data_IF_024296254354
#
_entry.id   IF_024296254354
#
_cell.length_a   1.000
_cell.length_b   1.000
_cell.length_c   1.000
_cell.angle_alpha   90.00
_cell.angle_beta   90.00
_cell.angle_gamma   90.00
#
_symmetry.space_group_name_H-M   'P 1'
#
loop_
_entity.id
_entity.type
_entity.pdbx_description
1 polymer ?
#
# COMPACT_ATOMS: atom_id res chain seq x y z
N UNK A 1 -73.19 29.51 -49.98
CA UNK A 1 -71.72 29.55 -50.79
C UNK A 1 -70.62 30.20 -50.00
N UNK A 2 -69.32 29.58 -50.13
CA UNK A 2 -68.49 28.91 -49.37
C UNK A 2 -68.21 30.19 -48.38
N UNK A 3 -67.81 30.40 -46.61
CA UNK A 3 -67.03 30.52 -46.02
C UNK A 3 -65.85 29.35 -45.83
N UNK A 4 -65.21 29.60 -46.32
CA UNK A 4 -63.42 29.00 -46.63
C UNK A 4 -62.77 29.71 -45.01
N UNK A 5 -62.33 28.49 -44.13
CA UNK A 5 -62.09 28.73 -43.06
C UNK A 5 -60.60 29.16 -43.70
N UNK A 6 -60.07 30.13 -43.23
CA UNK A 6 -58.45 29.51 -43.24
C UNK A 6 -58.09 29.21 -41.88
N UNK A 7 -57.30 27.99 -42.68
CA UNK A 7 -56.84 26.56 -41.90
C UNK A 7 -55.42 27.56 -41.27
N UNK A 8 -55.07 27.69 -40.54
CA UNK A 8 -53.96 28.05 -39.75
C UNK A 8 -53.21 27.34 -39.53
N UNK A 9 -51.50 27.10 -40.31
CA UNK A 9 -50.71 25.53 -40.28
C UNK A 9 -49.64 26.06 -38.80
N UNK A 10 -49.86 26.76 -38.04
CA UNK A 10 -48.87 27.13 -37.17
C UNK A 10 -49.35 26.85 -35.62
N UNK A 11 -50.53 26.04 -35.22
CA UNK A 11 -51.01 25.90 -33.95
C UNK A 11 -50.65 24.73 -33.38
N UNK A 12 -50.32 23.67 -34.45
CA UNK A 12 -50.07 22.26 -33.59
C UNK A 12 -48.31 21.60 -33.80
N UNK A 13 -47.62 22.74 -33.74
CA UNK A 13 -46.21 22.37 -33.77
C UNK A 13 -45.05 22.70 -32.62
N UNK A 14 -46.01 23.19 -31.47
CA UNK A 14 -45.58 23.87 -30.73
C UNK A 14 -45.84 23.09 -29.20
N UNK A 15 -46.70 21.95 -28.81
CA UNK A 15 -46.92 21.01 -28.07
C UNK A 15 -46.38 19.92 -27.93
N UNK A 16 -45.56 19.82 -28.35
CA UNK A 16 -44.92 18.70 -28.30
C UNK A 16 -43.27 18.88 -28.27
N UNK A 17 -42.76 19.73 -27.62
CA UNK A 17 -41.20 20.08 -26.94
C UNK A 17 -41.58 19.92 -25.63
N UNK A 18 -42.21 19.06 -24.99
CA UNK A 18 -42.21 18.97 -23.93
C UNK A 18 -42.26 17.36 -23.48
N UNK A 19 -41.89 16.46 -23.89
CA UNK A 19 -41.56 15.66 -23.56
C UNK A 19 -40.99 15.66 -21.92
N UNK A 20 -41.59 16.31 -21.31
CA UNK A 20 -40.62 15.81 -19.68
C UNK A 20 -39.58 14.93 -19.57
N UNK A 21 -38.35 15.39 -19.73
CA UNK A 21 -37.32 14.43 -19.59
C UNK A 21 -37.67 14.35 -17.73
N UNK A 22 -38.38 13.28 -17.58
CA UNK A 22 -39.25 12.34 -15.92
C UNK A 22 -37.89 12.45 -15.75
N UNK A 23 -37.12 12.82 -15.63
CA UNK A 23 -35.46 12.47 -14.88
C UNK A 23 -36.28 11.69 -13.60
N UNK A 24 -36.21 10.33 -13.72
CA UNK A 24 -36.77 9.90 -11.77
C UNK A 24 -36.12 10.55 -10.95
N UNK A 25 -36.87 11.12 -10.28
CA UNK A 25 -36.40 11.67 -8.98
C UNK A 25 -35.82 10.80 -7.88
N UNK A 26 -36.32 9.82 -8.20
CA UNK A 26 -35.61 8.06 -7.63
C UNK A 26 -34.69 7.96 -7.85
N UNK A 27 -34.06 8.29 -9.39
CA UNK A 27 -32.91 8.19 -9.71
C UNK A 27 -31.91 8.91 -9.21
N UNK A 28 -32.06 10.87 -9.20
CA UNK A 28 -31.23 11.23 -8.21
C UNK A 28 -30.78 11.52 -7.27
N UNK A 29 -31.97 10.93 -6.03
CA UNK A 29 -31.96 10.43 -4.72
C UNK A 29 -31.21 9.22 -4.59
N UNK A 30 -31.19 8.32 -5.29
CA UNK A 30 -30.52 7.23 -5.29
C UNK A 30 -28.94 8.00 -5.48
N UNK A 31 -28.27 8.64 -6.96
CA UNK A 31 -26.92 8.36 -7.21
C UNK A 31 -26.73 9.59 -5.86
N UNK A 32 -27.52 10.64 -5.50
CA UNK A 32 -26.88 11.29 -4.47
C UNK A 32 -26.58 10.72 -3.12
N UNK A 33 -27.59 9.34 -2.84
CA UNK A 33 -27.10 8.50 -1.63
C UNK A 33 -25.79 7.71 -1.98
N UNK A 34 -25.28 6.81 -2.83
CA UNK A 34 -24.21 6.50 -3.30
C UNK A 34 -23.19 7.36 -3.41
N UNK A 35 -23.08 8.46 -3.80
CA UNK A 35 -22.33 9.46 -3.76
C UNK A 35 -21.53 10.01 -2.74
N UNK A 36 -22.87 10.17 -1.57
CA UNK A 36 -22.58 10.70 -0.17
C UNK A 36 -21.75 9.91 0.71
N UNK A 37 -22.35 8.07 0.24
CA UNK A 37 -21.98 7.12 0.73
C UNK A 37 -20.33 6.95 0.49
N UNK A 38 -20.23 7.05 -0.90
CA UNK A 38 -18.82 6.78 -1.32
C UNK A 38 -17.41 8.11 -0.67
N UNK A 39 -18.71 9.43 -0.73
CA UNK A 39 -17.34 10.82 -0.17
C UNK A 39 -17.68 10.09 1.06
N UNK A 40 -18.29 9.81 1.77
CA UNK A 40 -18.08 9.21 3.31
C UNK A 40 -16.96 8.40 3.70
N UNK A 41 -17.23 7.42 2.76
CA UNK A 41 -15.71 6.19 3.26
C UNK A 41 -14.54 6.38 2.57
N UNK A 42 -14.51 7.46 1.18
CA UNK A 42 -13.37 8.14 1.29
C UNK A 42 -13.28 8.93 2.18
N UNK A 43 -13.85 9.92 3.26
CA UNK A 43 -13.25 10.77 4.13
C UNK A 43 -12.98 10.13 5.45
N UNK A 44 -13.65 9.00 5.54
CA UNK A 44 -13.09 7.78 6.78
C UNK A 44 -12.09 7.34 6.52
N UNK A 45 -11.49 7.16 5.09
CA UNK A 45 -10.40 6.68 5.07
C UNK A 45 -9.18 7.47 4.71
N UNK A 46 -9.24 9.04 4.56
CA UNK A 46 -8.42 10.13 4.69
C UNK A 46 -8.58 10.60 6.59
N UNK A 47 -9.49 10.65 6.80
CA UNK A 47 -9.32 11.49 8.12
C UNK A 47 -8.63 10.29 9.10
N UNK A 48 -8.93 9.07 9.12
CA UNK A 48 -8.06 8.36 10.35
C UNK A 48 -6.56 8.21 9.46
N UNK A 49 -6.23 8.07 8.30
CA UNK A 49 -4.85 8.54 8.00
C UNK A 49 -4.49 10.09 8.77
N UNK A 50 -4.27 9.93 10.29
CA UNK A 50 -3.64 11.32 10.95
C UNK A 50 -2.18 11.63 11.02
N UNK A 51 -1.41 11.40 9.73
CA UNK A 51 -0.08 11.49 9.68
C UNK A 51 -0.02 12.21 8.37
N UNK A 52 -0.73 12.70 7.50
CA UNK A 52 -0.05 13.50 6.43
C UNK A 52 -0.46 14.74 6.61
N UNK A 53 0.64 15.19 7.52
CA UNK A 53 1.19 16.82 7.68
C UNK A 53 2.34 16.63 7.75
N UNK A 54 3.19 17.19 6.50
CA UNK A 54 4.40 18.11 6.63
C UNK A 54 5.74 17.38 7.07
N UNK A 55 6.45 17.39 6.41
CA UNK A 55 7.62 17.80 5.28
C UNK A 55 8.71 16.73 5.05
N UNK A 56 9.47 16.98 3.78
CA UNK A 56 9.98 16.53 3.54
C UNK A 56 11.50 16.42 4.64
N UNK A 57 12.48 15.06 4.36
CA UNK A 57 13.54 14.98 3.13
C UNK A 57 12.79 13.35 2.72
N UNK A 58 12.54 13.52 1.69
CA UNK A 58 12.24 12.92 0.22
C UNK A 58 12.50 11.20 0.97
N UNK A 59 13.45 10.93 1.78
CA UNK A 59 13.78 9.54 1.88
C UNK A 59 13.03 9.09 3.14
N UNK A 60 12.20 9.68 3.70
CA UNK A 60 11.55 9.46 5.25
C UNK A 60 10.13 9.37 4.48
N UNK A 61 9.71 9.81 3.44
CA UNK A 61 8.38 10.01 3.19
C UNK A 61 9.20 8.34 2.19
N UNK A 62 9.78 8.14 1.30
CA UNK A 62 10.01 7.23 0.57
C UNK A 62 9.99 5.66 1.76
N UNK A 63 10.87 5.92 2.64
CA UNK A 63 10.84 4.69 3.75
C UNK A 63 9.22 4.29 4.44
N UNK A 64 8.28 5.83 4.54
CA UNK A 64 6.93 5.45 5.00
C UNK A 64 6.20 4.28 4.18
N UNK A 65 5.94 5.01 2.72
CA UNK A 65 5.65 4.82 1.12
C UNK A 65 5.95 3.40 1.24
N UNK A 66 6.84 2.84 1.36
CA UNK A 66 7.70 1.42 1.20
C UNK A 66 7.28 0.85 2.39
N UNK A 67 7.27 0.80 3.54
CA UNK A 67 7.14 0.26 4.70
C UNK A 67 6.26 -0.39 5.05
N UNK A 68 4.75 0.58 3.97
CA UNK A 68 3.56 0.82 4.10
C UNK A 68 2.67 -0.26 2.77
N UNK A 69 3.34 -0.29 1.82
CA UNK A 69 3.34 -1.48 0.46
C UNK A 69 3.78 -2.31 0.76
N UNK A 70 4.79 -2.81 1.42
CA UNK A 70 5.84 -3.72 1.73
C UNK A 70 5.18 -4.76 2.95
N UNK A 71 4.29 -4.00 3.57
CA UNK A 71 3.57 -4.74 5.27
C UNK A 71 2.13 -5.20 4.32
N UNK A 72 2.12 -4.96 3.41
CA UNK A 72 0.35 -5.11 2.93
C UNK A 72 0.96 -6.33 1.73
N UNK A 73 1.98 -6.40 1.28
CA UNK A 73 2.35 -7.17 0.27
C UNK A 73 2.64 -8.46 1.14
N UNK A 74 3.34 -8.33 2.05
CA UNK A 74 3.84 -9.38 2.83
C UNK A 74 2.87 -9.82 4.05
N UNK A 75 1.55 -9.64 3.62
CA UNK A 75 0.34 -10.27 4.58
C UNK A 75 -0.73 -10.48 3.39
N UNK A 76 -0.26 -10.45 2.05
CA UNK A 76 -0.92 -11.15 1.16
C UNK A 76 -1.29 -12.30 1.03
N UNK A 77 -0.57 -13.56 1.50
CA UNK A 77 -0.54 -14.91 1.60
C UNK A 77 -2.13 -15.04 2.40
N UNK A 78 -1.65 -14.56 3.27
CA UNK A 78 -2.53 -14.85 4.51
C UNK A 78 -4.31 -14.24 3.89
N UNK A 79 -4.71 -13.41 3.20
CA UNK A 79 -5.75 -13.09 1.89
C UNK A 79 -6.71 -13.89 1.93
N UNK A 80 -7.79 -13.79 1.84
CA UNK A 80 -8.55 -15.20 1.08
C UNK A 80 -8.42 -14.99 -0.40
N UNK A 81 -8.18 -16.63 -1.02
CA UNK A 81 -8.35 -15.91 -2.45
C UNK A 81 -8.36 -15.05 -2.99
N UNK A 82 -9.93 -14.17 -3.00
CA UNK A 82 -10.85 -13.73 -3.39
C UNK A 82 -10.49 -12.39 -3.41
N UNK A 83 -10.09 -11.96 -2.16
CA UNK A 83 -8.95 -10.49 -1.92
C UNK A 83 -7.81 -11.18 -2.61
N UNK A 84 -7.10 -11.73 -2.76
CA UNK A 84 -5.58 -11.61 -3.90
C UNK A 84 -6.11 -11.76 -5.29
N UNK A 85 -7.04 -11.74 -5.70
CA UNK A 85 -8.27 -11.53 -7.21
C UNK A 85 -7.98 -10.65 -7.01
N UNK A 86 -9.42 -9.93 -6.28
CA UNK A 86 -8.92 -8.52 -6.51
C UNK A 86 -8.14 -7.64 -6.75
N UNK A 87 -6.87 -8.04 -5.62
CA UNK A 87 -5.99 -7.06 -5.42
C UNK A 87 -5.16 -7.56 -6.86
N UNK A 88 -5.48 -8.49 -7.71
CA UNK A 88 -4.22 -8.70 -9.25
C UNK A 88 -5.24 -7.63 -10.15
N UNK A 89 -6.72 -7.88 -9.93
CA UNK A 89 -7.31 -7.13 -10.85
C UNK A 89 -7.40 -5.40 -10.55
N UNK A 90 -6.87 -4.60 -9.67
CA UNK A 90 -6.51 -3.66 -9.65
C UNK A 90 -5.05 -3.33 -10.25
N UNK A 91 -4.25 -4.26 -10.79
CA UNK A 91 -2.82 -3.91 -11.78
C UNK A 91 -1.82 -3.69 -10.98
N UNK A 92 -2.12 -3.87 -9.71
CA UNK A 92 -0.67 -4.50 -8.94
C UNK A 92 -0.19 -6.18 -8.79
N UNK A 93 0.45 -6.43 -10.03
CA UNK A 93 1.16 -7.97 -10.39
C UNK A 93 2.38 -8.38 -9.93
N UNK A 94 2.43 -7.74 -8.45
CA UNK A 94 3.58 -7.88 -7.35
C UNK A 94 4.82 -7.32 -7.81
N UNK A 95 4.93 -6.18 -8.55
CA UNK A 95 5.76 -5.49 -9.33
C UNK A 95 6.34 -4.33 -7.90
N UNK A 96 5.70 -4.43 -7.28
CA UNK A 96 5.90 -3.35 -5.93
C UNK A 96 6.82 -3.60 -5.13
N UNK A 97 7.77 -4.54 -4.72
CA UNK A 97 8.71 -4.42 -5.10
C UNK A 97 10.05 -4.25 -5.77
N UNK A 98 9.62 -4.39 -6.89
CA UNK A 98 10.11 -4.15 -8.08
C UNK A 98 10.33 -2.33 -8.45
N UNK A 99 9.84 -1.65 -8.29
CA UNK A 99 9.06 -0.52 -7.96
C UNK A 99 9.48 0.21 -6.96
N UNK A 100 9.62 0.10 -5.51
CA UNK A 100 10.39 0.29 -4.54
C UNK A 100 11.48 0.51 -4.97
N UNK A 101 12.45 -0.68 -4.77
CA UNK A 101 13.69 -1.02 -5.61
C UNK A 101 14.44 -0.16 -5.95
N UNK A 102 13.50 0.73 -7.49
CA UNK A 102 13.88 1.08 -8.31
C UNK A 102 14.02 2.54 -7.80
N UNK A 103 12.85 3.12 -7.11
CA UNK A 103 12.98 4.37 -6.05
C UNK A 103 13.81 4.20 -5.32
N UNK A 104 14.68 3.57 -4.29
CA UNK A 104 15.44 3.65 -3.87
C UNK A 104 16.98 3.85 -4.14
N UNK A 105 17.61 3.26 -5.44
CA UNK A 105 17.84 3.08 -6.41
C UNK A 105 18.57 4.18 -6.81
N UNK A 106 17.08 5.23 -7.04
CA UNK A 106 17.53 6.61 -7.40
C UNK A 106 17.72 7.30 -6.65
N UNK A 107 17.24 7.44 -5.00
CA UNK A 107 17.29 8.08 -3.96
C UNK A 107 18.45 7.94 -3.25
N UNK A 108 19.05 7.09 -3.07
CA UNK A 108 19.78 6.74 -2.20
C UNK A 108 21.69 6.96 -2.82
N UNK A 109 22.08 7.94 -2.47
CA UNK A 109 23.54 8.09 -3.30
C UNK A 109 24.35 8.67 -1.81
N UNK A 110 25.46 8.90 -1.87
CA UNK A 110 26.98 9.04 -0.81
C UNK A 110 26.78 10.35 0.49
N UNK A 111 25.65 10.97 0.00
CA UNK A 111 25.21 12.00 0.77
C UNK A 111 23.74 11.25 2.04
N UNK A 112 23.18 10.28 1.85
CA UNK A 112 22.04 9.72 1.92
C UNK A 112 22.31 9.11 3.71
N UNK A 113 20.87 9.64 4.14
CA UNK A 113 20.67 9.02 5.73
C UNK A 113 22.14 7.66 5.45
N UNK A 114 22.43 7.08 6.64
CA UNK A 114 23.12 5.56 6.54
C UNK A 114 21.76 4.53 6.46
N UNK A 115 21.00 4.71 7.08
CA UNK A 115 19.62 4.01 7.23
C UNK A 115 18.91 3.60 5.87
N UNK A 116 18.92 4.80 4.93
CA UNK A 116 18.05 4.33 3.35
C UNK A 116 19.18 4.15 2.76
N UNK A 117 20.87 3.64 2.94
CA UNK A 117 21.15 2.66 2.37
C UNK A 117 21.33 1.33 3.25
N UNK A 118 20.97 0.87 4.60
CA UNK A 118 20.14 -0.07 5.32
C UNK A 118 18.92 -0.68 4.33
N UNK A 119 18.49 0.28 4.47
CA UNK A 119 17.24 -0.21 3.37
C UNK A 119 16.95 -0.67 2.18
N UNK A 120 17.95 0.19 1.27
CA UNK A 120 18.24 -0.74 -0.34
C UNK A 120 18.78 -2.17 0.36
N UNK A 121 20.17 -2.13 1.16
CA UNK A 121 20.51 -3.15 1.01
C UNK A 121 19.78 -4.42 1.71
N UNK A 122 18.83 -4.14 2.17
CA UNK A 122 17.77 -5.02 2.86
C UNK A 122 16.79 -5.70 1.75
N UNK A 123 16.29 -4.63 0.84
CA UNK A 123 15.38 -4.84 -0.73
C UNK A 123 16.27 -5.82 -1.53
N UNK A 124 17.53 -5.23 -1.82
CA UNK A 124 18.73 -6.43 -2.58
C UNK A 124 18.57 -7.42 -1.88
N UNK A 125 18.76 -8.31 -0.50
CA UNK A 125 18.29 -8.92 0.05
C UNK A 125 17.16 -10.07 0.00
N UNK A 126 16.24 -9.53 -0.04
CA UNK A 126 14.65 -9.56 0.43
C UNK A 126 14.60 -10.37 -1.19
N UNK A 127 14.87 -9.09 -2.47
CA UNK A 127 14.95 -9.94 -4.06
C UNK A 127 15.78 -10.89 -4.56
N UNK A 128 16.64 -11.59 -3.17
CA UNK A 128 17.58 -12.57 -3.57
C UNK A 128 18.93 -11.95 -4.37
N UNK A 129 19.04 -10.67 -4.41
CA UNK A 129 20.01 -10.00 -5.42
C UNK A 129 21.43 -9.79 -4.75
N UNK A 130 21.96 -11.16 -4.14
CA UNK A 130 23.03 -11.01 -3.36
C UNK A 130 23.98 -10.59 -3.80
N UNK A 131 24.81 -10.72 -4.73
CA UNK A 131 25.65 -10.28 -5.56
C UNK A 131 25.79 -8.58 -5.62
N UNK A 132 24.24 -7.55 -6.17
CA UNK A 132 24.32 -6.17 -5.96
C UNK A 132 24.75 -6.19 -4.67
N UNK A 133 23.82 -6.75 -4.00
CA UNK A 133 24.00 -6.09 -2.19
C UNK A 133 25.42 -6.44 -1.88
N UNK A 134 26.26 -7.74 -1.94
CA UNK A 134 27.27 -7.60 -1.35
C UNK A 134 28.37 -6.80 -2.16
N UNK A 135 28.38 -6.39 -3.39
CA UNK A 135 29.13 -5.19 -4.18
C UNK A 135 28.46 -3.92 -3.02
N UNK A 136 27.54 -3.98 -2.89
CA UNK A 136 26.62 -2.56 -2.30
C UNK A 136 27.55 -2.40 -1.14
N UNK A 137 27.32 -3.37 0.05
CA UNK A 137 28.03 -3.55 1.20
C UNK A 137 29.71 -3.08 1.39
N UNK A 138 30.11 -4.06 -0.12
CA UNK A 138 31.87 -3.58 0.01
C UNK A 138 32.42 -2.17 -0.33
N UNK A 139 31.16 -0.90 -0.61
CA UNK A 139 31.63 0.33 -0.44
C UNK A 139 31.50 0.79 0.66
N UNK A 140 31.67 0.29 1.76
CA UNK A 140 31.29 1.24 2.89
C UNK A 140 32.43 1.05 3.48
N UNK A 141 33.28 2.01 3.87
CA UNK A 141 33.99 1.60 4.86
C UNK A 141 33.78 1.04 6.21
N UNK A 142 35.10 0.11 6.39
CA UNK A 142 34.49 -0.51 7.45
C UNK A 142 34.86 0.06 9.27
N UNK A 143 35.28 1.43 9.03
CA UNK A 143 35.65 2.17 10.34
C UNK A 143 34.48 3.31 10.59
N UNK A 144 33.43 3.36 9.73
CA UNK A 144 32.73 4.63 9.66
C UNK A 144 31.23 3.68 10.22
N UNK A 145 31.20 4.06 11.66
CA UNK A 145 30.01 4.24 12.24
C UNK A 145 29.18 5.02 11.40
N UNK A 146 27.37 4.62 11.49
CA UNK A 146 27.03 3.39 11.65
C UNK A 146 26.99 2.51 10.45
N UNK A 147 27.71 2.74 9.21
CA UNK A 147 27.69 1.70 7.87
C UNK A 147 28.28 0.26 8.64
N UNK A 148 29.60 0.14 9.50
CA UNK A 148 30.14 -0.73 9.59
C UNK A 148 29.08 -1.82 10.55
N UNK A 149 28.40 -1.19 11.40
CA UNK A 149 26.78 -2.26 12.10
C UNK A 149 26.16 -2.42 11.03
N UNK A 150 26.07 -1.66 10.15
CA UNK A 150 24.40 -1.87 9.27
C UNK A 150 25.11 -2.70 7.96
N UNK A 151 26.43 -3.33 7.88
CA UNK A 151 26.86 -4.09 7.37
C UNK A 151 26.75 -5.90 7.62
N UNK A 152 27.12 -5.31 9.20
CA UNK A 152 27.24 -6.73 9.79
C UNK A 152 25.41 -7.23 9.99
N UNK A 153 24.60 -6.05 9.76
CA UNK A 153 23.10 -6.51 10.29
C UNK A 153 22.44 -7.59 8.58
N UNK A 154 23.13 -7.09 7.60
CA UNK A 154 22.43 -7.21 6.25
C UNK A 154 23.52 -8.71 6.39
N UNK A 155 24.71 -8.92 6.33
CA UNK A 155 25.38 -10.38 6.54
C UNK A 155 25.02 -11.23 7.21
N UNK A 156 24.40 -10.63 8.56
CA UNK A 156 24.04 -11.62 9.28
C UNK A 156 22.36 -12.22 8.96
N UNK A 157 21.73 -11.34 8.73
CA UNK A 157 20.49 -11.19 7.99
C UNK A 157 20.08 -12.45 6.66
N UNK A 158 20.75 -12.05 5.84
CA UNK A 158 21.33 -12.39 4.31
C UNK A 158 21.80 -13.54 3.62
N UNK A 159 22.79 -13.99 5.07
CA UNK A 159 23.46 -14.80 5.14
C UNK A 159 24.89 -14.87 4.18
N UNK A 160 25.26 -13.98 4.17
CA UNK A 160 26.59 -13.46 3.50
C UNK A 160 27.65 -13.70 4.15
N UNK A 161 27.77 -13.94 5.29
CA UNK A 161 29.09 -14.34 6.39
C UNK A 161 28.45 -15.00 7.41
N UNK A 162 29.47 -16.41 8.00
CA UNK A 162 29.14 -16.81 9.12
C UNK A 162 29.12 -15.98 10.61
N UNK A 163 27.89 -15.98 11.14
CA UNK A 163 28.37 -15.19 12.21
C UNK A 163 28.20 -15.92 13.24
N UNK A 164 28.77 -15.71 14.86
CA UNK A 164 28.53 -16.39 15.70
C UNK A 164 28.02 -16.55 16.51
N UNK A 165 27.43 -17.65 16.92
CA UNK A 165 25.61 -17.52 17.67
C UNK A 165 25.69 -16.10 19.08
N UNK A 166 26.71 -15.82 19.48
CA UNK A 166 26.94 -15.55 20.33
C UNK A 166 27.24 -13.75 20.06
N UNK A 167 26.87 -13.51 18.34
CA UNK A 167 26.40 -12.50 18.06
C UNK A 167 25.22 -11.63 17.54
N UNK A 168 24.33 -12.53 17.42
CA UNK A 168 22.86 -12.69 17.00
C UNK A 168 22.19 -11.81 17.80
N UNK A 169 22.56 -12.37 19.40
CA UNK A 169 21.87 -11.03 20.46
C UNK A 169 22.33 -9.51 19.97
N UNK A 170 23.49 -9.24 20.11
CA UNK A 170 24.07 -8.25 19.71
C UNK A 170 23.68 -7.36 18.90
N UNK A 171 23.16 -8.20 17.71
CA UNK A 171 22.83 -7.64 15.88
C UNK A 171 21.49 -7.17 16.60
N UNK A 172 20.55 -8.34 17.30
CA UNK A 172 19.13 -7.93 17.22
C UNK A 172 19.15 -6.56 18.60
N UNK A 173 19.64 -6.41 19.79
CA UNK A 173 19.37 -5.46 20.00
C UNK A 173 19.86 -3.63 19.34
N UNK A 174 20.97 -4.04 19.16
CA UNK A 174 21.45 -3.11 17.98
C UNK A 174 20.67 -2.64 17.11
N UNK A 175 20.43 -3.57 16.38
CA UNK A 175 19.20 -3.23 14.95
C UNK A 175 17.77 -2.79 15.66
N UNK A 176 17.76 -3.16 17.14
CA UNK A 176 16.29 -2.20 18.11
C UNK A 176 16.48 -1.13 18.35
N UNK A 177 18.06 -0.38 17.96
CA UNK A 177 18.45 0.54 18.76
C UNK A 177 17.89 1.81 17.96
N UNK A 178 18.71 0.92 17.01
CA UNK A 178 19.11 1.75 15.33
C UNK A 178 17.91 1.98 14.30
N UNK A 179 17.46 1.23 14.83
CA UNK A 179 16.07 1.11 13.21
C UNK A 179 14.66 1.10 14.25
N UNK A 180 13.74 2.28 13.41
CA UNK A 180 12.40 2.75 13.64
C UNK A 180 11.85 1.22 13.61
N UNK A 181 10.71 1.09 14.05
CA UNK A 181 9.90 -0.01 14.26
C UNK A 181 8.65 0.22 13.03
N UNK A 182 9.44 -0.34 11.95
CA UNK A 182 8.77 -0.31 10.67
C UNK A 182 8.93 -1.94 9.94
N UNK A 183 8.33 -2.27 9.08
CA UNK A 183 8.42 -3.43 8.18
C UNK A 183 10.07 -3.82 8.18
N UNK A 184 10.83 -2.78 7.48
CA UNK A 184 12.23 -3.30 7.71
C UNK A 184 12.78 -3.79 9.13
N UNK A 185 12.67 -3.19 10.21
CA UNK A 185 12.84 -3.62 11.57
C UNK A 185 12.35 -4.67 11.73
N UNK A 186 10.86 -5.37 11.41
CA UNK A 186 10.54 -6.33 11.56
C UNK A 186 11.36 -7.98 10.72
N UNK A 187 11.23 -7.56 9.19
CA UNK A 187 11.92 -8.17 8.20
C UNK A 187 13.03 -8.70 8.60
N UNK A 188 14.00 -7.99 8.85
CA UNK A 188 15.53 -8.02 9.28
C UNK A 188 15.75 -8.82 10.74
N UNK A 189 14.98 -8.18 11.67
CA UNK A 189 15.14 -8.85 12.95
C UNK A 189 14.60 -10.57 12.65
N UNK A 190 13.57 -10.82 11.97
CA UNK A 190 12.65 -12.32 11.79
C UNK A 190 14.03 -12.87 11.32
N UNK A 191 14.81 -12.60 10.19
CA UNK A 191 16.08 -13.21 9.15
C UNK A 191 17.05 -13.10 10.15
N UNK A 192 17.41 -12.35 10.77
CA UNK A 192 18.57 -12.80 11.85
C UNK A 192 17.85 -13.81 13.05
N UNK A 193 16.83 -13.73 13.63
CA UNK A 193 16.07 -14.63 14.43
C UNK A 193 16.28 -15.66 13.52
N UNK A 194 15.85 -16.22 12.72
CA UNK A 194 15.77 -17.36 11.09
C UNK A 194 17.31 -17.76 11.52
N UNK A 195 18.28 -17.08 10.74
CA UNK A 195 19.90 -17.45 11.08
C UNK A 195 20.64 -18.17 12.84
N UNK A 196 20.07 -17.36 13.74
CA UNK A 196 20.43 -17.53 15.21
C UNK A 196 19.90 -19.05 15.49
N UNK A 197 18.61 -19.85 14.84
CA UNK A 197 17.73 -20.62 15.25
C UNK A 197 17.02 -20.02 16.12
N UNK A 198 16.38 -19.27 16.60
CA UNK A 198 15.68 -18.48 17.84
C UNK A 198 13.97 -18.60 17.55
N UNK A 199 13.77 -19.59 17.52
CA UNK A 199 12.14 -19.60 17.67
C UNK A 199 10.82 -18.89 17.83
N UNK A 200 11.48 -18.77 19.50
CA UNK A 200 10.60 -17.90 19.98
C UNK A 200 10.89 -16.75 19.95
N UNK A 201 12.09 -15.75 19.53
CA UNK A 201 12.38 -14.82 18.97
C UNK A 201 10.85 -14.22 17.81
N UNK A 202 11.49 -15.08 16.61
CA UNK A 202 10.88 -15.45 15.49
C UNK A 202 9.64 -14.89 16.09
N UNK A 203 8.83 -15.76 16.87
CA UNK A 203 6.91 -16.41 16.95
C UNK A 203 6.97 -14.67 17.82
N UNK A 204 7.73 -14.36 18.66
CA UNK A 204 7.16 -12.68 19.23
C UNK A 204 7.24 -11.76 18.08
N UNK A 205 8.43 -11.80 17.32
CA UNK A 205 8.57 -10.70 16.55
C UNK A 205 7.13 -10.81 15.15
N UNK A 206 6.87 -11.82 15.13
CA UNK A 206 5.45 -11.68 14.02
C UNK A 206 4.41 -11.72 14.63
N UNK A 207 4.26 -11.96 15.67
CA UNK A 207 2.84 -11.43 16.73
C UNK A 207 2.73 -10.02 17.27
N UNK A 208 3.94 -9.11 17.04
CA UNK A 208 3.83 -7.62 17.39
C UNK A 208 3.76 -7.49 15.91
N UNK A 209 4.45 -7.62 14.76
CA UNK A 209 4.19 -7.32 13.18
C UNK A 209 2.77 -7.10 13.15
N UNK A 210 1.99 -8.44 13.12
CA UNK A 210 0.55 -8.41 12.97
C UNK A 210 -0.55 -7.57 13.79
N UNK A 211 -0.31 -7.50 15.36
CA UNK A 211 -0.66 -6.36 15.85
C UNK A 211 -0.52 -4.59 15.68
N UNK A 212 0.47 -4.42 14.71
CA UNK A 212 0.45 -3.39 14.12
C UNK A 212 -0.11 -3.06 12.44
N UNK A 213 0.03 -4.00 11.64
CA UNK A 213 -0.56 -3.99 10.35
C UNK A 213 -1.86 -4.43 10.18
N UNK A 214 -2.59 -5.64 11.40
CA UNK A 214 -4.41 -5.12 11.47
C UNK A 214 -5.31 -4.42 11.49
N UNK A 215 -4.58 -3.05 12.44
CA UNK A 215 -5.66 -2.07 11.52
C UNK A 215 -5.92 -1.48 10.32
N UNK A 216 -4.66 -1.44 9.55
CA UNK A 216 -4.61 -0.71 8.38
C UNK A 216 -5.72 -2.12 7.35
N UNK A 217 -5.46 -3.47 7.19
CA UNK A 217 -5.91 -4.16 6.77
C UNK A 217 -7.75 -4.65 6.85
N UNK A 218 -8.13 -4.18 8.50
CA UNK A 218 -9.43 -4.20 8.44
C UNK A 218 -9.71 -3.17 7.82
N UNK A 219 -9.29 -1.95 7.81
CA UNK A 219 -10.14 -0.53 6.86
C UNK A 219 -10.35 -0.94 5.74
N UNK A 220 -8.80 -1.72 5.02
CA UNK A 220 -9.04 -1.81 3.84
C UNK A 220 -9.92 -2.95 3.47
N UNK A 221 -10.57 -3.92 4.32
CA UNK A 221 -11.50 -5.13 3.84
C UNK A 221 -12.89 -4.26 3.98
N UNK A 222 -13.36 -3.03 4.92
CA UNK A 222 -14.31 -2.11 5.07
C UNK A 222 -14.41 -1.32 3.89
N UNK A 223 -13.93 -1.13 3.09
CA UNK A 223 -13.57 -0.50 1.66
C UNK A 223 -14.16 -1.54 0.76
N UNK A 224 -13.30 -2.69 0.59
CA UNK A 224 -13.51 -3.44 -0.54
C UNK A 224 -14.83 -4.07 -0.14
N UNK A 225 -15.41 -4.34 0.44
CA UNK A 225 -16.79 -5.06 0.46
C UNK A 225 -17.55 -3.41 0.60
N UNK A 226 -17.33 -2.34 0.89
CA UNK A 226 -18.23 -1.16 0.84
C UNK A 226 -18.18 -1.10 -0.69
N UNK A 227 -17.33 -0.99 -1.53
CA UNK A 227 -17.56 -0.67 -2.77
C UNK A 227 -17.94 -1.71 -3.62
N UNK A 228 -18.22 -2.77 -3.02
CA UNK A 228 -18.87 -4.12 -4.45
C UNK A 228 -20.31 -3.98 -3.65
N UNK A 229 -20.67 -3.69 -2.69
CA UNK A 229 -21.95 -3.13 -1.91
C UNK A 229 -22.34 -1.72 -2.85
N UNK A 230 -21.94 -1.11 -3.22
CA UNK A 230 -22.01 0.21 -3.68
C UNK A 230 -22.02 -0.04 -5.33
N UNK A 231 -21.19 -1.01 -5.93
CA UNK A 231 -21.56 -1.23 -7.41
C UNK A 231 -22.29 -2.12 -7.43
N UNK A 232 -23.21 -3.13 -6.51
CA UNK A 232 -24.02 -3.92 -6.37
C UNK A 232 -25.70 -3.18 -6.64
N UNK A 233 -25.96 -2.34 -5.61
CA UNK A 233 -26.96 -1.35 -5.17
C UNK A 233 -26.93 -0.81 -7.16
N UNK A 234 -25.52 0.03 -7.21
CA UNK A 234 -25.84 0.30 -8.71
C UNK A 234 -26.36 -0.50 -9.87
N UNK A 235 -25.75 -1.81 -9.78
CA UNK A 235 -26.53 -2.66 -11.19
C UNK A 235 -27.73 -3.08 -10.99
N UNK A 236 -28.19 -3.28 -9.89
CA UNK A 236 -29.22 -3.60 -9.43
C UNK A 236 -30.31 -2.85 -9.92
N UNK A 237 -30.52 -1.71 -9.37
CA UNK A 237 -30.57 -0.40 -9.95
C UNK A 237 -30.65 0.09 -11.71
N UNK A 238 -29.90 -0.39 -12.32
CA UNK A 238 -29.62 -0.31 -14.15
C UNK A 238 -30.51 -1.62 -13.95
N UNK A 239 -30.64 -2.53 -13.85
CA UNK A 239 -31.48 -3.52 -14.24
C UNK A 239 -32.66 -3.26 -14.00
N UNK A 240 -33.28 -2.33 -12.86
CA UNK A 240 -34.71 -3.02 -12.34
C UNK A 240 -35.24 -0.90 -13.53
N UNK A 241 -34.21 -0.25 -14.62
CA UNK A 241 -34.33 0.70 -14.83
C UNK A 241 -34.30 0.84 -16.19
N UNK A 242 -33.43 -0.30 -16.86
CA UNK A 242 -33.57 -0.88 -18.60
C UNK A 242 -34.52 -1.78 -18.96
#
# INVERSE_FOLDING_TARGET
MESKQLVDPTSDTRLDLQEEIQFSSLLTVVCLMVCAAGMGLLFWAVTLSDDVRLASPESRDLERIASRMLSFESRLPELSSFEQVMYRLGGQDGETQEEIRLWYEETVDEQSRPLDGLYLGMIYGEAGLTNQLSQFVAKWESEQQPQALFRRLLEAGYGQRETSPEDYGFLQARLAEETPTNWFYFHLAQRIAVQAGDQDLQANLQRQESQLTDPPLWKWRVLLVGEVVVIGIGVVFFLRLG
#
